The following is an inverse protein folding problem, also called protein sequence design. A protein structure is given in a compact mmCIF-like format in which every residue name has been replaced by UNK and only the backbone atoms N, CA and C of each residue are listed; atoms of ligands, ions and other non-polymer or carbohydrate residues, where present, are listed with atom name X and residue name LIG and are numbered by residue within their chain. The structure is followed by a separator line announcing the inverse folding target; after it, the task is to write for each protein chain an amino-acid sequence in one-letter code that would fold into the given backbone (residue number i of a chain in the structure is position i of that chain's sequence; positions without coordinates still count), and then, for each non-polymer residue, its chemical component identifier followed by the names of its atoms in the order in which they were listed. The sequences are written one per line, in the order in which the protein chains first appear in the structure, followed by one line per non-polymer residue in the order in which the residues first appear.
data_IF_114995029055
#
_entry.id   IF_114995029055
#
_cell.length_a   1.000
_cell.length_b   1.000
_cell.length_c   1.000
_cell.angle_alpha   90.00
_cell.angle_beta   90.00
_cell.angle_gamma   90.00
#
_symmetry.space_group_name_H-M   'P 1'
#
loop_
_entity.id
_entity.type
_entity.pdbx_description
1 polymer ?
#
# COMPACT_ATOMS: atom_id res chain seq x y z
N UNK A 1 3.36 -9.52 -73.77
CA UNK A 1 2.27 -8.65 -72.86
C UNK A 1 2.29 -9.77 -71.94
N UNK A 2 2.83 -9.33 -70.78
CA UNK A 2 2.93 -10.15 -69.67
C UNK A 2 1.95 -9.14 -68.35
N UNK A 3 0.67 -9.74 -67.79
CA UNK A 3 0.49 -8.86 -66.51
C UNK A 3 1.20 -9.52 -65.25
N UNK A 4 1.22 -8.43 -64.60
CA UNK A 4 2.08 -8.31 -63.39
C UNK A 4 0.72 -8.38 -62.22
N UNK A 5 0.33 -9.37 -61.69
CA UNK A 5 -0.42 -9.19 -60.65
C UNK A 5 0.04 -8.88 -59.19
N UNK A 6 -0.03 -7.78 -58.88
CA UNK A 6 -0.10 -7.11 -57.60
C UNK A 6 -0.96 -7.36 -56.36
N UNK A 7 -0.11 -8.52 -55.61
CA UNK A 7 -0.97 -9.03 -54.10
C UNK A 7 -1.04 -8.06 -53.14
N UNK A 8 -2.10 -7.61 -52.82
CA UNK A 8 -2.07 -6.85 -51.61
C UNK A 8 -1.89 -7.49 -50.79
N UNK A 9 -1.27 -7.59 -49.52
CA UNK A 9 -1.13 -7.79 -48.36
C UNK A 9 -1.78 -6.99 -47.37
N UNK A 10 -3.17 -7.38 -46.83
CA UNK A 10 -4.01 -6.73 -45.50
C UNK A 10 -3.19 -6.91 -44.35
N UNK A 11 -2.27 -6.44 -43.70
CA UNK A 11 -2.05 -6.02 -42.65
C UNK A 11 -3.40 -5.76 -41.75
N UNK A 12 -3.51 -6.97 -41.16
CA UNK A 12 -4.34 -7.14 -40.48
C UNK A 12 -3.73 -6.38 -38.35
N UNK A 13 -3.90 -5.38 -38.07
CA UNK A 13 -3.03 -4.59 -36.73
C UNK A 13 -4.05 -4.69 -35.32
N UNK A 14 -3.54 -6.22 -35.01
CA UNK A 14 -4.74 -6.40 -34.05
C UNK A 14 -4.24 -5.41 -32.85
N UNK A 15 -5.44 -4.53 -32.50
CA UNK A 15 -5.32 -3.50 -31.16
C UNK A 15 -5.54 -4.41 -30.20
N UNK A 16 -4.67 -4.63 -29.53
CA UNK A 16 -4.36 -5.33 -28.13
C UNK A 16 -5.12 -3.81 -26.99
N UNK A 17 -6.40 -3.97 -27.37
CA UNK A 17 -7.22 -3.71 -26.06
C UNK A 17 -6.45 -3.63 -24.73
N UNK A 18 -5.63 -2.80 -23.73
CA UNK A 18 -4.92 -2.58 -22.64
C UNK A 18 -5.61 -2.15 -22.16
N UNK A 19 -6.91 -3.23 -21.53
CA UNK A 19 -7.72 -2.89 -20.07
C UNK A 19 -7.31 -2.05 -19.25
N UNK A 20 -7.43 -0.39 -19.30
CA UNK A 20 -6.52 0.12 -18.15
C UNK A 20 -7.60 -0.13 -17.36
N UNK A 21 -7.29 -0.65 -16.06
CA UNK A 21 -8.09 -0.24 -14.73
C UNK A 21 -8.85 0.79 -14.93
N UNK A 22 -9.77 1.48 -15.03
CA UNK A 22 -10.15 2.21 -15.02
C UNK A 22 -10.50 2.92 -13.19
N UNK A 23 -9.95 3.30 -12.95
CA UNK A 23 -10.06 3.29 -11.18
C UNK A 23 -11.24 4.63 -11.22
N UNK A 24 -12.27 4.60 -10.28
CA UNK A 24 -12.74 5.69 -10.06
C UNK A 24 -12.76 6.82 -9.75
N UNK A 25 -13.01 7.67 -10.39
CA UNK A 25 -12.74 9.12 -10.13
C UNK A 25 -13.04 9.40 -8.39
N UNK A 26 -12.04 9.63 -7.87
CA UNK A 26 -12.21 9.64 -6.36
C UNK A 26 -11.35 9.60 -5.95
N UNK A 27 -11.13 9.52 -4.59
CA UNK A 27 -10.20 9.25 -3.21
C UNK A 27 -9.95 7.59 -3.81
N UNK A 28 -8.28 7.11 -3.83
CA UNK A 28 -8.38 6.21 -3.37
C UNK A 28 -8.33 5.22 -2.14
N UNK A 29 -9.26 4.67 -1.52
CA UNK A 29 -9.08 4.02 -0.24
C UNK A 29 -8.65 2.60 0.46
N UNK A 30 -7.67 2.76 1.36
CA UNK A 30 -7.46 1.70 1.90
C UNK A 30 -7.97 0.78 3.48
N UNK A 31 -8.60 -0.03 3.23
CA UNK A 31 -9.26 -0.84 4.72
C UNK A 31 -8.19 -1.12 5.17
N UNK A 32 -7.59 -1.55 6.22
CA UNK A 32 -6.66 -1.84 7.05
C UNK A 32 -6.88 -2.11 9.01
N UNK A 33 -6.80 -3.80 8.45
CA UNK A 33 -7.03 -4.39 10.06
C UNK A 33 -5.77 -4.68 10.93
N UNK A 34 -6.16 -4.24 12.18
CA UNK A 34 -4.66 -4.49 12.72
C UNK A 34 -4.76 -5.33 14.03
N UNK A 35 -4.13 -6.82 14.00
CA UNK A 35 -4.19 -7.70 14.86
C UNK A 35 -2.68 -7.80 16.13
N UNK A 36 -3.06 -7.64 17.38
CA UNK A 36 -1.56 -8.18 17.77
C UNK A 36 -1.41 -9.45 18.49
N UNK A 37 -1.37 -10.39 18.68
CA UNK A 37 -1.96 -11.53 19.47
C UNK A 37 -1.30 -12.10 20.68
N UNK A 38 -1.95 -12.42 21.79
CA UNK A 38 -1.95 -12.67 22.50
C UNK A 38 -0.86 -13.40 22.81
N UNK A 39 -0.10 -13.11 24.19
CA UNK A 39 1.12 -14.62 24.29
C UNK A 39 0.47 -15.62 24.00
N UNK A 40 1.45 -16.32 23.64
CA UNK A 40 1.18 -17.86 23.24
C UNK A 40 0.08 -17.87 21.79
N UNK A 41 -0.74 -17.12 21.40
CA UNK A 41 -1.70 -17.47 20.38
C UNK A 41 -1.23 -16.49 18.97
N UNK A 42 -0.18 -16.68 18.87
CA UNK A 42 0.34 -16.70 17.31
C UNK A 42 -0.09 -17.69 16.34
N UNK A 43 0.14 -18.70 16.70
CA UNK A 43 -0.23 -20.25 15.44
C UNK A 43 -2.15 -19.73 15.51
N UNK A 44 -2.80 -20.19 16.53
CA UNK A 44 -4.18 -20.09 16.64
C UNK A 44 -4.81 -19.18 15.80
N UNK A 45 -3.89 -17.19 15.72
CA UNK A 45 -4.39 -16.09 15.46
C UNK A 45 -4.21 -16.43 13.80
N UNK A 46 -3.03 -16.89 13.54
CA UNK A 46 -2.77 -17.25 12.28
C UNK A 46 -4.06 -17.71 11.32
N UNK A 47 -4.20 -18.94 12.23
CA UNK A 47 -4.82 -20.06 11.35
C UNK A 47 -6.58 -19.76 11.65
N UNK A 48 -6.64 -18.49 12.38
CA UNK A 48 -8.10 -17.84 12.57
C UNK A 48 -8.38 -16.57 11.29
N UNK A 49 -6.75 -15.60 10.80
CA UNK A 49 -6.72 -14.79 9.95
C UNK A 49 -7.33 -16.04 8.62
N UNK A 50 -6.74 -17.36 8.34
CA UNK A 50 -6.59 -17.91 6.93
C UNK A 50 -7.49 -18.20 7.25
N UNK A 51 -8.57 -18.98 8.27
CA UNK A 51 -10.22 -19.26 8.22
C UNK A 51 -11.18 -18.31 7.50
N UNK A 52 -10.51 -16.96 7.87
CA UNK A 52 -11.52 -15.98 7.63
C UNK A 52 -11.41 -15.41 6.30
N UNK A 53 -9.92 -15.91 5.51
CA UNK A 53 -9.49 -15.61 4.08
C UNK A 53 -10.10 -16.48 3.22
N UNK A 54 -10.12 -17.79 3.58
CA UNK A 54 -10.95 -19.11 3.05
C UNK A 54 -12.55 -18.78 2.84
N UNK A 55 -13.15 -18.05 4.50
CA UNK A 55 -14.65 -18.06 3.83
C UNK A 55 -14.96 -16.79 2.67
N UNK A 56 -13.85 -15.73 2.94
CA UNK A 56 -14.19 -14.95 1.57
C UNK A 56 -13.97 -15.54 0.24
N UNK A 57 -13.46 -16.32 0.25
CA UNK A 57 -13.10 -17.12 -1.24
C UNK A 57 -13.91 -17.90 -1.34
N UNK A 58 -14.92 -18.85 -0.24
CA UNK A 58 -16.04 -19.29 -0.14
C UNK A 58 -17.13 -18.33 -0.96
N UNK A 59 -17.19 -17.15 -0.67
CA UNK A 59 -18.53 -16.28 -0.45
C UNK A 59 -17.91 -15.39 -1.88
N UNK A 60 -17.11 -15.60 -2.73
CA UNK A 60 -16.34 -15.07 -3.47
C UNK A 60 -16.65 -13.59 -3.86
N UNK A 61 -15.89 -13.29 -2.88
CA UNK A 61 -15.20 -11.87 -2.01
C UNK A 61 -14.38 -11.37 -3.39
N UNK A 62 -15.09 -10.53 -3.95
CA UNK A 62 -13.95 -9.72 -5.25
C UNK A 62 -12.82 -8.95 -5.03
N UNK A 63 -13.07 -8.09 -3.65
CA UNK A 63 -11.44 -7.87 -2.95
C UNK A 63 -10.24 -8.54 -3.05
N UNK A 64 -9.66 -7.92 -3.02
CA UNK A 64 -7.94 -8.42 -2.74
C UNK A 64 -7.56 -7.65 -1.38
N UNK A 65 -7.73 -9.16 -0.60
CA UNK A 65 -7.28 -8.85 0.51
C UNK A 65 -5.73 -9.24 1.18
N UNK A 66 -4.46 -8.52 1.57
CA UNK A 66 -3.56 -9.06 1.68
C UNK A 66 -3.12 -8.72 3.15
N UNK A 67 -1.84 -9.59 3.77
CA UNK A 67 -1.59 -10.07 5.02
C UNK A 67 -0.28 -9.73 4.88
N UNK A 68 -0.01 -8.77 6.07
CA UNK A 68 1.36 -8.29 6.86
C UNK A 68 1.97 -8.66 7.77
N UNK A 69 2.77 -9.70 8.16
CA UNK A 69 3.49 -9.58 9.72
C UNK A 69 4.54 -8.63 10.30
N UNK A 70 4.17 -7.75 11.49
CA UNK A 70 5.50 -7.27 11.21
C UNK A 70 6.45 -7.77 12.08
N UNK A 71 7.42 -8.06 11.55
CA UNK A 71 8.92 -8.74 12.13
C UNK A 71 9.88 -7.53 13.09
N UNK A 72 9.38 -6.55 12.86
CA UNK A 72 10.14 -5.69 13.51
C UNK A 72 9.18 -4.68 14.53
N UNK A 73 9.53 -3.99 15.62
CA UNK A 73 8.66 -2.77 16.40
C UNK A 73 7.29 -3.71 16.96
N UNK A 74 5.86 -3.27 17.14
CA UNK A 74 5.32 -4.25 18.14
C UNK A 74 5.14 -5.67 17.51
N UNK A 75 5.93 -6.65 17.90
CA UNK A 75 5.60 -8.09 17.67
C UNK A 75 4.79 -8.46 18.52
N UNK A 76 4.07 -10.28 18.04
CA UNK A 76 3.99 -10.14 17.04
C UNK A 76 2.29 -9.81 16.59
N UNK A 77 2.45 -8.64 15.74
CA UNK A 77 1.27 -7.98 15.11
C UNK A 77 1.15 -8.22 13.56
N UNK A 78 -0.23 -8.35 13.45
CA UNK A 78 -0.18 -8.26 11.95
C UNK A 78 -1.36 -7.48 11.07
N UNK A 79 -1.13 -6.86 9.73
CA UNK A 79 -2.00 -6.06 9.16
C UNK A 79 -2.72 -7.02 8.20
N UNK A 80 -3.99 -7.00 8.31
CA UNK A 80 -5.16 -7.70 7.02
C UNK A 80 -5.35 -6.43 6.23
N UNK A 81 -5.38 -6.33 4.79
CA UNK A 81 -5.31 -4.75 4.40
C UNK A 81 -5.98 -5.38 2.67
N UNK A 82 -6.70 -4.36 2.19
CA UNK A 82 -7.77 -3.81 0.88
C UNK A 82 -7.02 -2.64 0.42
N UNK A 83 -6.86 -2.35 -0.92
CA UNK A 83 -6.38 -1.11 -1.51
C UNK A 83 -7.81 -0.67 -2.40
N UNK A 84 -7.48 0.47 -3.04
CA UNK A 84 -7.90 0.75 -4.02
C UNK A 84 -9.34 0.92 -4.34
N UNK A 85 -10.49 1.26 -3.13
CA UNK A 85 -11.39 1.20 -3.18
C UNK A 85 -12.25 3.06 -3.13
N UNK A 86 -13.22 3.12 -3.96
CA UNK A 86 -14.27 3.90 -3.47
C UNK A 86 -14.68 4.44 -2.45
N UNK A 87 -14.72 5.07 -1.54
CA UNK A 87 -15.84 5.05 0.11
C UNK A 87 -17.34 4.60 -0.06
N UNK A 88 -17.98 4.79 -1.64
CA UNK A 88 -19.46 3.76 -1.99
C UNK A 88 -19.27 2.27 -1.63
N UNK A 89 -18.16 1.85 -2.36
CA UNK A 89 -17.95 0.61 -1.94
C UNK A 89 -18.09 -0.38 -0.56
N UNK A 90 -17.43 0.60 0.23
CA UNK A 90 -17.64 -0.10 1.49
C UNK A 90 -19.55 -0.30 2.23
N UNK A 91 -20.04 0.90 1.45
CA UNK A 91 -21.15 0.91 2.15
C UNK A 91 -21.91 -0.76 1.05
N UNK A 92 -21.45 -0.77 -0.25
CA UNK A 92 -22.14 -2.32 -0.30
C UNK A 92 -21.71 -3.45 0.31
N UNK A 93 -20.45 -3.53 0.48
CA UNK A 93 -20.01 -4.19 1.28
C UNK A 93 -20.17 -4.62 2.56
N UNK A 94 -20.77 -3.72 3.60
CA UNK A 94 -21.93 -4.37 4.68
C UNK A 94 -23.15 -4.24 3.93
N UNK A 95 -24.03 -4.29 3.08
CA UNK A 95 -25.16 -4.86 2.64
C UNK A 95 -25.18 -5.78 2.01
N UNK A 96 -24.05 -6.16 1.56
CA UNK A 96 -23.56 -7.83 1.16
C UNK A 96 -23.72 -8.86 2.22
N UNK A 97 -24.25 -8.42 3.54
CA UNK A 97 -24.01 -9.06 4.53
C UNK A 97 -22.45 -9.73 4.84
N UNK A 98 -21.52 -9.31 3.55
CA UNK A 98 -20.28 -9.33 4.24
C UNK A 98 -19.69 -8.82 6.05
N UNK A 99 -20.87 -9.21 6.89
CA UNK A 99 -20.32 -8.30 7.92
C UNK A 99 -19.28 -9.21 8.88
N UNK A 100 -19.08 -7.53 9.21
CA UNK A 100 -17.15 -7.87 9.47
C UNK A 100 -17.23 -8.79 10.66
N UNK A 101 -18.64 -8.55 11.92
CA UNK A 101 -18.67 -9.36 13.25
C UNK A 101 -18.58 -11.39 12.52
N UNK A 102 -19.49 -11.46 11.68
CA UNK A 102 -19.05 -13.34 11.57
C UNK A 102 -17.65 -13.61 11.58
N UNK A 103 -16.53 -12.39 10.68
CA UNK A 103 -15.67 -13.22 10.31
C UNK A 103 -14.47 -12.90 10.59
N UNK A 104 -14.21 -12.02 11.82
CA UNK A 104 -13.15 -11.35 12.38
C UNK A 104 -13.46 -11.65 13.93
N UNK A 105 -14.72 -12.29 14.55
CA UNK A 105 -14.41 -12.75 15.93
C UNK A 105 -13.55 -13.98 16.21
N UNK A 106 -13.48 -14.86 15.86
CA UNK A 106 -12.17 -15.84 16.04
C UNK A 106 -10.83 -15.11 16.33
N UNK A 107 -10.65 -13.89 14.96
CA UNK A 107 -8.80 -13.48 15.27
C UNK A 107 -8.99 -12.53 15.98
N UNK A 108 -10.23 -11.77 16.84
CA UNK A 108 -10.40 -10.65 17.81
C UNK A 108 -10.37 -11.28 19.22
N UNK A 109 -10.60 -12.81 19.12
CA UNK A 109 -10.91 -13.18 20.65
C UNK A 109 -9.07 -13.75 21.04
N UNK A 110 -8.39 -13.22 19.96
CA UNK A 110 -6.81 -14.14 20.19
C UNK A 110 -6.15 -13.09 20.13
N UNK A 111 -6.80 -12.03 19.68
CA UNK A 111 -5.91 -10.46 19.69
C UNK A 111 -5.74 -10.12 21.59
N UNK A 112 -4.33 -9.79 21.85
CA UNK A 112 -4.24 -9.04 23.16
C UNK A 112 -5.40 -7.50 23.66
N UNK A 113 -5.56 -7.06 22.59
CA UNK A 113 -6.52 -5.97 22.40
C UNK A 113 -7.05 -6.26 21.20
N UNK A 114 -8.63 -5.12 21.31
CA UNK A 114 -9.76 -5.22 20.26
C UNK A 114 -8.62 -4.82 19.44
N UNK A 115 -9.56 -5.41 17.76
CA UNK A 115 -8.58 -5.31 16.58
C UNK A 115 -8.92 -3.91 16.00
N UNK A 116 -7.84 -2.96 15.46
CA UNK A 116 -8.37 -1.62 15.07
C UNK A 116 -8.26 -1.85 13.55
N UNK A 117 -9.13 -0.94 13.11
CA UNK A 117 -9.37 -0.93 11.91
C UNK A 117 -9.43 0.33 11.42
N UNK A 118 -8.86 1.01 10.36
CA UNK A 118 -8.01 2.20 9.88
C UNK A 118 -8.35 2.03 8.61
N UNK A 119 -8.96 3.53 8.14
CA UNK A 119 -9.29 4.03 6.84
C UNK A 119 -8.19 4.60 6.16
N UNK A 120 -7.19 4.79 5.05
CA UNK A 120 -6.42 5.97 4.78
C UNK A 120 -6.98 5.62 3.39
N UNK A 121 -6.74 7.10 2.80
CA UNK A 121 -6.86 7.73 1.46
C UNK A 121 -5.31 7.47 1.20
N UNK A 122 -5.33 7.04 -0.25
CA UNK A 122 -3.49 7.01 -0.67
C UNK A 122 -3.60 8.34 -1.51
N UNK A 123 -2.38 8.83 -1.26
CA UNK A 123 -2.05 10.02 -1.77
C UNK A 123 -1.27 9.63 -3.23
N UNK A 124 -1.85 9.36 -4.54
CA UNK A 124 -1.08 9.24 -5.93
C UNK A 124 0.18 9.85 -6.08
N UNK A 125 -0.81 11.60 -6.07
CA UNK A 125 0.13 12.88 -6.63
C UNK A 125 1.46 13.14 -6.22
N UNK A 126 2.09 11.99 -4.67
CA UNK A 126 2.83 12.10 -3.99
C UNK A 126 3.53 11.00 -3.95
N UNK A 127 3.10 9.80 -4.63
CA UNK A 127 3.18 8.56 -4.66
C UNK A 127 4.17 7.93 -5.92
N UNK A 128 5.17 7.38 -5.56
CA UNK A 128 6.23 6.37 -6.68
C UNK A 128 5.84 5.28 -6.80
N UNK A 129 4.63 4.64 -7.96
CA UNK A 129 4.52 3.18 -7.54
C UNK A 129 5.33 2.32 -8.67
N UNK A 130 6.74 3.12 -9.38
CA UNK A 130 7.23 2.07 -10.37
C UNK A 130 7.04 1.62 -11.48
N UNK A 131 7.35 0.56 -11.91
CA UNK A 131 7.59 -0.48 -12.69
C UNK A 131 6.69 -1.56 -12.25
N UNK A 132 6.83 -2.29 -11.22
CA UNK A 132 6.85 -3.70 -10.28
C UNK A 132 5.61 -3.45 -10.43
N UNK A 133 5.02 -4.94 -10.43
CA UNK A 133 3.66 -4.80 -10.21
C UNK A 133 3.12 -6.12 -9.17
N UNK A 134 4.61 -6.31 -8.81
CA UNK A 134 4.43 -8.08 -7.67
C UNK A 134 4.07 -7.00 -5.82
N UNK A 135 3.61 -7.58 -5.37
CA UNK A 135 3.62 -7.57 -4.06
C UNK A 135 5.12 -7.31 -3.25
N UNK A 136 5.40 -6.95 -2.93
CA UNK A 136 6.60 -7.04 -2.37
C UNK A 136 6.99 -7.89 -1.10
N UNK A 137 8.34 -8.88 -1.08
CA UNK A 137 7.90 -9.76 0.45
C UNK A 137 8.08 -9.21 1.41
N UNK A 138 9.15 -8.41 1.14
CA UNK A 138 9.40 -6.83 2.65
C UNK A 138 8.99 -5.63 2.08
N UNK A 139 8.51 -4.64 3.20
CA UNK A 139 8.44 -3.68 3.28
C UNK A 139 9.29 -2.49 4.41
N UNK A 140 9.17 -1.86 4.39
CA UNK A 140 9.26 -0.89 5.76
C UNK A 140 8.43 0.19 5.58
N UNK A 141 7.33 0.63 6.73
CA UNK A 141 6.44 1.45 7.29
C UNK A 141 6.95 2.17 7.80
N UNK A 142 6.57 3.19 7.53
CA UNK A 142 6.52 4.74 8.66
C UNK A 142 5.54 5.39 8.37
N UNK A 143 4.90 5.51 9.78
CA UNK A 143 4.16 6.36 10.73
C UNK A 143 4.53 7.91 11.14
N UNK A 144 4.17 8.82 10.58
CA UNK A 144 4.42 10.28 10.88
C UNK A 144 3.24 10.96 11.83
N UNK A 145 2.89 11.08 13.22
CA UNK A 145 2.30 11.76 13.61
C UNK A 145 2.35 13.15 13.50
N UNK A 146 1.71 14.38 12.70
CA UNK A 146 1.81 15.91 12.73
C UNK A 146 1.43 16.05 13.96
N UNK A 147 1.85 17.74 14.46
CA UNK A 147 1.79 18.55 14.77
C UNK A 147 0.15 19.13 14.12
N UNK A 148 -1.06 19.38 15.32
CA UNK A 148 -1.91 20.05 14.58
C UNK A 148 -1.53 21.60 13.96
N UNK A 149 -2.47 21.72 12.87
CA UNK A 149 -2.53 22.83 11.82
C UNK A 149 -1.09 22.63 10.78
N UNK A 150 -0.67 21.20 10.57
CA UNK A 150 0.81 21.06 9.61
C UNK A 150 0.42 20.30 8.56
N UNK A 151 -0.45 19.79 8.43
CA UNK A 151 -0.90 18.99 7.75
C UNK A 151 -0.53 19.82 6.02
N UNK A 152 -0.98 21.21 6.00
CA UNK A 152 -0.95 21.78 4.90
C UNK A 152 0.92 21.97 4.05
N UNK A 153 1.41 22.01 5.56
CA UNK A 153 2.80 22.69 5.23
C UNK A 153 3.63 21.11 4.87
N UNK A 154 3.10 19.87 5.65
CA UNK A 154 3.98 18.71 5.04
C UNK A 154 3.42 17.93 3.78
N UNK A 155 2.08 18.15 3.95
CA UNK A 155 1.87 17.62 2.25
C UNK A 155 2.81 18.82 0.73
N UNK A 156 3.01 19.78 1.00
CA UNK A 156 3.92 20.89 0.53
C UNK A 156 4.99 20.21 0.15
N UNK A 157 5.78 19.78 1.12
CA UNK A 157 6.83 19.46 1.38
C UNK A 157 7.23 18.36 0.50
N UNK A 158 5.85 16.94 1.11
CA UNK A 158 5.89 16.02 0.68
C UNK A 158 5.75 15.99 -1.38
N UNK A 159 5.01 17.28 -1.46
CA UNK A 159 5.09 17.23 -3.72
C UNK A 159 6.76 17.69 -3.81
N UNK A 160 6.83 18.79 -3.08
CA UNK A 160 8.23 18.97 -3.21
C UNK A 160 9.35 18.05 -3.30
N UNK A 161 9.40 17.13 -2.52
CA UNK A 161 10.18 15.74 -2.18
C UNK A 161 10.32 14.71 -3.61
N UNK A 162 8.30 14.69 -3.96
CA UNK A 162 7.95 13.56 -4.79
C UNK A 162 8.85 14.16 -6.40
N UNK A 163 8.59 16.16 -6.78
CA UNK A 163 8.91 16.40 -7.96
C UNK A 163 10.71 16.14 -7.78
N UNK A 164 11.56 16.43 -7.21
CA UNK A 164 12.44 16.98 -7.15
C UNK A 164 13.10 14.99 -7.15
N UNK A 165 12.61 13.66 -6.45
CA UNK A 165 13.25 12.75 -6.79
C UNK A 165 12.64 11.93 -8.09
N UNK A 166 11.38 12.69 -8.24
CA UNK A 166 10.28 11.42 -9.69
C UNK A 166 11.42 11.79 -11.17
N UNK A 167 12.31 13.08 -11.33
CA UNK A 167 12.98 12.99 -12.29
C UNK A 167 14.41 12.66 -12.56
N UNK A 168 14.55 12.07 -11.72
CA UNK A 168 16.24 10.74 -11.73
C UNK A 168 15.83 9.56 -11.76
N UNK A 169 16.30 8.81 -13.17
CA UNK A 169 16.07 7.90 -13.67
C UNK A 169 16.38 6.46 -12.46
N UNK A 170 15.45 5.63 -11.93
CA UNK A 170 15.78 4.75 -10.67
C UNK A 170 15.46 4.94 -9.61
N UNK A 171 14.14 6.07 -9.48
CA UNK A 171 13.41 6.27 -8.30
C UNK A 171 12.85 5.17 -7.69
N UNK A 172 13.26 4.86 -6.71
CA UNK A 172 12.54 4.07 -5.49
C UNK A 172 10.62 3.93 -5.36
N UNK A 173 10.72 2.83 -5.55
CA UNK A 173 9.29 3.13 -5.39
C UNK A 173 8.67 3.01 -3.80
N UNK A 174 7.30 4.29 -3.62
CA UNK A 174 6.93 4.51 -2.14
C UNK A 174 5.74 4.88 -2.34
N UNK A 175 4.92 4.72 -1.48
CA UNK A 175 3.28 5.03 -1.52
C UNK A 175 3.21 5.75 -0.15
N UNK A 176 2.09 6.81 -0.46
CA UNK A 176 1.82 7.48 0.56
C UNK A 176 0.78 7.61 1.01
N UNK A 177 -0.24 7.22 1.89
CA UNK A 177 -1.02 7.58 2.65
C UNK A 177 -1.98 8.14 3.92
N UNK A 178 -2.52 9.09 3.91
CA UNK A 178 -3.27 10.01 4.94
C UNK A 178 -4.29 9.32 6.01
N UNK A 179 -4.49 9.00 6.96
CA UNK A 179 -4.98 8.23 7.97
C UNK A 179 -6.54 9.31 8.03
N UNK A 180 -7.44 8.51 7.33
CA UNK A 180 -8.84 9.43 7.67
C UNK A 180 -9.41 8.88 8.90
N UNK A 181 -9.71 7.68 9.16
CA UNK A 181 -10.64 7.36 10.35
C UNK A 181 -9.99 6.07 10.96
N UNK A 182 -10.02 5.74 12.47
CA UNK A 182 -9.96 5.09 12.94
C UNK A 182 -8.20 4.91 13.60
N UNK A 183 -8.09 6.11 14.04
CA UNK A 183 -6.90 6.38 15.18
C UNK A 183 -6.50 8.11 15.15
N UNK A 184 -5.84 8.57 15.75
CA UNK A 184 -5.15 9.89 16.09
C UNK A 184 -4.63 10.65 14.79
N UNK A 185 -5.53 11.37 14.67
CA UNK A 185 -5.18 12.61 13.31
C UNK A 185 -4.86 13.72 13.76
N UNK A 186 -3.62 14.11 13.05
CA UNK A 186 -3.04 14.10 11.45
C UNK A 186 -1.87 12.94 11.36
N UNK A 187 -2.02 11.88 10.75
CA UNK A 187 -1.28 10.63 10.50
C UNK A 187 -0.78 10.35 9.12
N UNK A 188 -0.09 10.38 8.62
CA UNK A 188 0.51 10.08 7.34
C UNK A 188 1.27 8.68 7.96
N UNK A 189 1.34 7.58 6.74
CA UNK A 189 2.16 6.34 6.72
C UNK A 189 2.76 6.12 5.05
N UNK A 190 4.03 6.08 4.93
CA UNK A 190 4.63 6.01 4.09
C UNK A 190 5.02 4.62 4.20
N UNK A 191 4.86 3.39 2.64
CA UNK A 191 5.19 2.07 2.48
C UNK A 191 6.15 2.51 1.72
N UNK A 192 7.47 1.55 1.99
CA UNK A 192 8.29 1.62 1.23
C UNK A 192 8.86 0.15 1.02
N UNK A 193 8.51 -0.52 -0.44
CA UNK A 193 8.94 -1.83 -0.59
C UNK A 193 10.36 -2.52 -0.55
N UNK A 194 10.76 -3.37 -0.01
CA UNK A 194 12.29 -3.85 -0.27
C UNK A 194 12.01 -5.24 -0.60
N UNK A 195 13.61 -5.57 -1.37
CA UNK A 195 13.72 -6.56 -2.39
C UNK A 195 13.98 -7.63 -1.17
N UNK A 196 14.14 -7.47 -0.03
CA UNK A 196 15.30 -8.13 0.57
C UNK A 196 15.69 -7.53 2.25
N UNK A 197 16.22 -8.16 2.90
CA UNK A 197 16.80 -7.27 4.04
C UNK A 197 18.21 -6.40 3.87
N UNK A 198 18.93 -6.89 3.07
CA UNK A 198 20.20 -5.93 2.68
C UNK A 198 19.44 -4.55 1.99
N UNK A 199 18.32 -4.60 1.37
CA UNK A 199 17.64 -2.84 0.99
C UNK A 199 17.42 -1.89 1.73
N UNK A 200 17.26 -2.70 3.44
CA UNK A 200 17.25 -1.38 4.56
C UNK A 200 18.62 -1.36 4.67
N UNK A 201 19.65 -1.44 4.09
CA UNK A 201 20.98 -0.75 4.11
C UNK A 201 21.20 0.49 3.43
N UNK A 202 20.17 0.81 2.80
CA UNK A 202 19.74 2.47 2.32
C UNK A 202 19.83 3.42 3.68
N UNK A 203 20.80 4.10 3.38
CA UNK A 203 20.86 4.87 4.35
C UNK A 203 20.40 6.33 3.93
N UNK A 204 19.34 7.06 5.32
CA UNK A 204 18.99 8.32 5.24
C UNK A 204 19.64 9.64 4.15
N UNK A 205 21.00 8.93 4.42
CA UNK A 205 21.77 10.22 3.62
C UNK A 205 21.80 10.17 2.02
N UNK A 206 21.56 8.78 1.54
CA UNK A 206 21.03 8.67 0.28
C UNK A 206 20.30 9.26 -0.38
N UNK A 207 19.15 9.45 0.34
CA UNK A 207 17.95 10.85 0.28
C UNK A 207 17.96 12.12 0.43
N UNK A 208 18.79 12.27 1.05
CA UNK A 208 19.33 13.97 1.14
C UNK A 208 20.53 14.68 0.29
N UNK A 209 21.03 13.21 -0.07
CA UNK A 209 22.12 13.36 -1.04
C UNK A 209 21.41 13.49 -2.23
N UNK A 210 20.59 12.68 -2.82
CA UNK A 210 19.73 12.96 -3.88
C UNK A 210 18.79 14.29 -3.90
N UNK A 211 18.36 14.86 -2.97
CA UNK A 211 17.85 16.11 -2.44
C UNK A 211 18.85 17.46 -2.80
N UNK A 212 20.01 17.39 -2.36
CA UNK A 212 20.70 18.03 -2.55
C UNK A 212 21.16 18.03 -3.83
N UNK A 213 21.58 16.93 -4.51
CA UNK A 213 21.89 16.85 -5.72
C UNK A 213 21.16 17.74 -6.68
N UNK A 214 19.82 17.41 -6.44
CA UNK A 214 18.68 17.91 -7.50
C UNK A 214 18.28 19.82 -6.98
N UNK A 215 17.83 19.73 -5.80
CA UNK A 215 17.76 20.78 -5.73
C UNK A 215 19.17 22.17 -5.03
N UNK A 216 20.09 21.45 -4.63
CA UNK A 216 21.29 22.26 -4.09
C UNK A 216 21.03 22.25 -2.71
N UNK A 217 21.91 22.33 -1.66
CA UNK A 217 22.62 22.05 -0.76
C UNK A 217 21.44 23.00 0.31
N UNK A 218 21.21 24.32 0.25
CA UNK A 218 20.50 25.30 0.76
C UNK A 218 19.22 25.01 0.50
N UNK A 219 18.42 24.67 -0.34
CA UNK A 219 17.15 24.28 -0.29
C UNK A 219 16.66 22.87 -0.30
N UNK A 220 17.75 21.89 -0.39
CA UNK A 220 17.68 20.79 0.31
C UNK A 220 17.00 20.71 2.22
N UNK A 221 18.29 21.06 2.60
CA UNK A 221 18.31 21.39 3.50
C UNK A 221 16.82 22.22 4.25
N UNK A 222 16.25 22.88 3.68
CA UNK A 222 15.50 24.47 4.05
C UNK A 222 14.27 23.29 3.90
N UNK A 223 13.83 22.47 2.92
CA UNK A 223 12.97 21.42 2.47
C UNK A 223 12.66 20.84 3.78
N UNK A 224 13.98 19.99 3.87
CA UNK A 224 13.89 18.70 5.16
C UNK A 224 13.36 19.21 6.90
N UNK A 225 13.74 20.67 6.58
CA UNK A 225 13.46 21.54 8.11
C UNK A 225 12.10 21.78 7.73
N UNK A 226 11.38 22.32 6.90
CA UNK A 226 9.88 22.40 6.50
C UNK A 226 9.38 21.05 7.01
N UNK A 227 9.66 19.70 6.50
CA UNK A 227 8.98 18.52 6.74
C UNK A 227 9.08 17.76 8.29
N UNK A 228 10.42 17.89 8.73
CA UNK A 228 10.69 17.59 10.09
C UNK A 228 10.12 18.55 10.87
N UNK A 229 9.55 19.98 11.09
CA UNK A 229 9.16 21.02 11.96
C UNK A 229 7.67 20.26 12.37
N UNK A 230 6.65 19.88 10.59
CA UNK A 230 5.75 19.36 11.13
C UNK A 230 4.95 17.92 11.61
N UNK A 231 6.39 17.07 11.62
CA UNK A 231 6.25 15.77 12.26
C UNK A 231 6.26 15.94 13.79
N UNK A 232 5.52 15.53 14.89
CA UNK A 232 5.43 15.58 16.01
C UNK A 232 6.46 14.25 16.41
N UNK A 233 6.10 12.48 16.01
CA UNK A 233 6.53 11.80 16.65
C UNK A 233 6.69 11.16 15.26
N UNK A 234 7.44 9.54 14.68
CA UNK A 234 7.76 9.12 13.81
C UNK A 234 8.00 7.22 14.52
N UNK A 235 7.42 6.30 14.21
CA UNK A 235 7.43 5.27 14.19
C UNK A 235 7.93 4.37 12.73
N UNK A 236 8.84 3.21 13.13
CA UNK A 236 9.11 2.84 11.43
C UNK A 236 9.13 1.15 11.99
N UNK A 237 8.36 0.13 11.02
CA UNK A 237 8.47 -1.00 11.35
C UNK A 237 8.83 -1.43 10.12
N UNK A 238 9.36 -2.98 9.88
CA UNK A 238 9.48 -3.81 9.01
C UNK A 238 8.18 -4.57 8.88
N UNK A 239 7.65 -5.09 7.56
CA UNK A 239 6.46 -6.10 7.87
C UNK A 239 6.97 -7.03 6.29
N UNK A 240 6.77 -8.18 6.56
CA UNK A 240 6.92 -9.46 5.82
C UNK A 240 5.11 -9.43 5.06
N UNK A 241 5.18 -10.00 4.27
CA UNK A 241 4.12 -10.37 3.37
C UNK A 241 4.28 -11.61 3.58
N UNK A 242 2.50 -12.35 3.81
CA UNK A 242 1.88 -13.31 3.96
C UNK A 242 0.71 -13.74 3.10
N UNK A 243 1.61 -14.54 2.00
CA UNK A 243 0.57 -14.61 1.34
C UNK A 243 -0.56 -16.40 1.39
N UNK A 244 0.38 -17.26 2.26
CA UNK A 244 -0.57 -17.76 3.19
C UNK A 244 -1.85 -17.57 3.78
N UNK A 245 -1.74 -16.13 4.54
CA UNK A 245 -2.69 -15.40 4.72
C UNK A 245 -3.16 -14.18 4.43
N UNK A 246 -3.37 -14.34 3.07
CA UNK A 246 -3.75 -13.26 2.24
C UNK A 246 -5.07 -14.32 1.04
N UNK A 247 -6.23 -13.29 0.62
CA UNK A 247 -7.25 -13.50 -0.41
C UNK A 247 -6.81 -12.97 -1.70
N UNK A 248 -5.90 -13.52 -2.40
CA UNK A 248 -5.55 -12.87 -4.11
C UNK A 248 -6.05 -13.18 -4.89
N UNK A 249 -6.39 -12.62 -5.96
CA UNK A 249 -7.17 -13.12 -7.23
C UNK A 249 -6.62 -14.31 -7.67
N UNK A 250 -7.58 -14.96 -8.21
CA UNK A 250 -7.10 -16.50 -8.98
C UNK A 250 -6.86 -16.06 -10.26
N UNK A 251 -4.93 -16.41 -10.05
CA UNK A 251 -4.42 -15.80 -11.39
C UNK A 251 -5.24 -17.22 -12.77
N UNK A 252 -6.35 -16.81 -13.41
CA UNK A 252 -6.79 -17.27 -14.91
C UNK A 252 -5.03 -17.76 -15.63
N UNK A 253 -5.03 -18.94 -15.22
CA UNK A 253 -3.44 -19.38 -16.09
C UNK A 253 -4.10 -19.27 -17.89
N UNK A 254 -2.52 -18.99 -18.37
CA UNK A 254 -2.79 -19.10 -19.80
C UNK A 254 -3.72 -19.97 -20.43
N UNK A 255 -5.27 -19.30 -20.50
CA UNK A 255 -5.89 -20.87 -21.84
C UNK A 255 -5.22 -21.86 -22.91
N UNK A 256 -4.96 -22.48 -22.26
CA UNK A 256 -4.12 -23.70 -23.44
C UNK A 256 -5.08 -23.65 -24.65
#
# INVERSE_FOLDING_TARGET
MRRNAFSLATLTISLVTVSRLVFAEGPSVARMVFFTAKPGSRAPLEEAIKKQMDLRREQKDPWRWLAWEYVSGEVPRYCVATFGHAWAEFDQATVAGRSEESSGAGAAALSSNPPVVQYFEHLEDVSNFGTQTNTPTLAEIAIFQLHYGKTAQFCAALREFHDALSGGGGASRYEWFELHSGGDTPQFMLLVPRANWEAFDTRADLFLDRLEQTLGKKQAAKLFEQFTSAVKSQQRSAVRFRSDLSLLPIQKGPKP
#
